data_IF_848987904661
#
_entry.id   IF_848987904661
#
_cell.length_a   1.000
_cell.length_b   1.000
_cell.length_c   1.000
_cell.angle_alpha   90.00
_cell.angle_beta   90.00
_cell.angle_gamma   90.00
#
_symmetry.space_group_name_H-M   'P 1'
#
loop_
_entity.id
_entity.type
_entity.pdbx_description
1 polymer ?
#
# COMPACT_ATOMS: atom_id res chain seq x y z
N UNK A 1 -7.61 5.82 6.72
CA UNK A 1 -6.32 5.13 5.92
C UNK A 1 -6.35 3.90 5.86
N UNK A 2 -5.35 3.25 7.25
CA UNK A 2 -5.04 2.25 7.67
C UNK A 2 -6.29 1.16 7.96
N UNK A 3 -7.46 1.81 8.38
CA UNK A 3 -9.03 0.55 8.14
C UNK A 3 -9.35 -0.15 6.82
N UNK A 4 -9.49 1.12 6.07
CA UNK A 4 -9.22 0.70 4.60
C UNK A 4 -8.40 -0.07 3.85
N UNK A 5 -6.87 0.07 4.49
CA UNK A 5 -5.99 -0.93 4.19
C UNK A 5 -6.18 -2.08 5.24
N UNK A 6 -6.28 -2.61 5.68
CA UNK A 6 -6.39 -3.66 6.70
C UNK A 6 -7.81 -4.42 6.07
N UNK A 7 -8.68 -3.72 5.84
CA UNK A 7 -10.04 -4.29 5.20
C UNK A 7 -9.73 -5.12 4.13
N UNK A 8 -9.10 -4.34 2.87
CA UNK A 8 -8.60 -4.52 1.60
C UNK A 8 -8.00 -5.84 1.63
N UNK A 9 -6.45 -5.72 2.32
CA UNK A 9 -5.31 -6.94 2.93
C UNK A 9 -6.65 -8.09 3.44
N UNK A 10 -7.73 -7.78 4.12
CA UNK A 10 -8.18 -8.70 4.76
C UNK A 10 -9.11 -9.80 3.85
N UNK A 11 -9.37 -9.01 2.70
CA UNK A 11 -10.12 -9.79 1.29
C UNK A 11 -9.27 -10.42 0.61
N UNK A 12 -8.22 -10.69 0.91
CA UNK A 12 -6.78 -11.42 0.17
C UNK A 12 -6.77 -13.14 1.18
N UNK A 13 -7.12 -12.55 2.42
CA UNK A 13 -7.06 -14.12 3.24
C UNK A 13 -8.71 -14.75 2.62
N UNK A 14 -9.89 -14.63 1.87
CA UNK A 14 -10.64 -15.14 1.07
C UNK A 14 -10.58 -15.70 -0.39
N UNK A 15 -9.17 -15.89 -0.30
CA UNK A 15 -8.93 -16.58 -1.98
C UNK A 15 -8.87 -18.05 -1.78
N UNK A 16 -9.46 -18.80 -3.20
CA UNK A 16 -9.12 -20.27 -2.68
C UNK A 16 -8.80 -20.83 -4.57
N UNK A 17 -8.83 -21.79 -4.68
CA UNK A 17 -8.74 -22.07 -5.99
C UNK A 17 -9.37 -22.22 -6.88
N UNK A 18 -10.96 -22.39 -6.58
CA UNK A 18 -11.57 -22.38 -7.44
C UNK A 18 -12.73 -21.39 -7.62
N UNK A 19 -11.47 -19.89 -7.17
CA UNK A 19 -12.29 -18.02 -7.41
C UNK A 19 -12.50 -17.80 -9.10
N UNK A 20 -13.42 -17.96 -9.31
CA UNK A 20 -13.49 -17.39 -10.49
C UNK A 20 -13.50 -16.05 -10.84
N UNK A 21 -12.80 -15.89 -11.75
CA UNK A 21 -12.51 -14.66 -13.11
C UNK A 21 -12.82 -13.47 -12.14
N UNK A 22 -14.62 -13.44 -12.21
CA UNK A 22 -15.28 -12.49 -12.01
C UNK A 22 -14.96 -11.32 -10.47
N UNK A 23 -14.73 -13.20 -9.60
CA UNK A 23 -14.85 -12.74 -7.76
C UNK A 23 -12.94 -12.30 -7.68
N UNK A 24 -12.32 -12.87 -8.38
CA UNK A 24 -10.45 -12.34 -8.51
C UNK A 24 -10.53 -10.94 -8.73
N UNK A 25 -11.45 -10.33 -10.14
CA UNK A 25 -11.73 -9.40 -10.54
C UNK A 25 -12.06 -8.03 -9.28
N UNK A 26 -13.27 -8.56 -8.79
CA UNK A 26 -13.93 -7.90 -7.89
C UNK A 26 -12.99 -8.12 -6.36
N UNK A 27 -12.13 -9.00 -6.26
CA UNK A 27 -10.92 -8.37 -4.94
C UNK A 27 -9.81 -7.62 -5.40
N UNK A 28 -9.47 -7.94 -6.39
CA UNK A 28 -8.15 -6.93 -7.55
C UNK A 28 -8.82 -5.53 -7.01
N UNK A 29 -9.93 -5.00 -7.26
CA UNK A 29 -10.31 -4.02 -7.60
C UNK A 29 -10.55 -3.29 -5.84
N UNK A 30 -10.85 -3.90 -5.08
CA UNK A 30 -11.11 -3.78 -3.68
C UNK A 30 -9.01 -3.84 -3.31
N UNK A 31 -8.56 -4.31 -3.30
CA UNK A 31 -7.35 -4.19 -2.99
C UNK A 31 -6.62 -3.09 -4.01
N UNK A 32 -6.70 -2.72 -4.94
CA UNK A 32 -6.26 -1.51 -5.89
C UNK A 32 -6.75 -0.12 -4.73
N UNK A 33 -8.57 -0.09 -5.08
CA UNK A 33 -9.00 0.80 -3.99
C UNK A 33 -8.55 1.35 -2.71
N UNK A 34 -8.16 -0.19 -1.66
CA UNK A 34 -7.46 0.15 -0.49
C UNK A 34 -6.17 0.83 -0.62
N UNK A 35 -5.22 0.22 -1.59
CA UNK A 35 -3.90 0.20 -1.45
C UNK A 35 -3.79 2.18 -2.51
N UNK A 36 -4.43 2.69 -3.09
CA UNK A 36 -4.80 4.21 -3.15
C UNK A 36 -4.84 4.80 -2.42
N UNK A 37 -5.91 4.65 -1.52
CA UNK A 37 -6.02 5.33 -0.12
C UNK A 37 -5.15 5.28 0.93
N UNK A 38 -4.20 3.98 0.99
CA UNK A 38 -3.31 3.90 1.60
C UNK A 38 -2.01 4.78 1.13
N UNK A 39 -2.14 4.99 -0.38
CA UNK A 39 -1.09 5.74 -0.54
C UNK A 39 -1.25 7.24 -0.65
N UNK A 40 -2.52 7.87 -0.87
CA UNK A 40 -2.84 9.47 -0.16
C UNK A 40 -2.56 9.69 1.08
N UNK A 41 -2.99 8.38 1.78
CA UNK A 41 -3.31 9.43 3.44
C UNK A 41 -1.75 8.90 3.68
N UNK A 42 -0.52 7.84 2.98
CA UNK A 42 0.71 8.31 3.87
C UNK A 42 1.42 9.48 3.01
N UNK A 43 1.40 9.95 2.20
CA UNK A 43 1.87 10.76 1.38
C UNK A 43 1.02 12.54 2.07
N UNK A 44 0.28 12.43 2.56
CA UNK A 44 -0.30 13.59 3.47
C UNK A 44 0.20 13.47 5.08
N UNK A 45 0.28 12.23 6.04
CA UNK A 45 0.37 12.00 6.94
C UNK A 45 2.24 12.64 6.95
N UNK A 46 3.00 11.85 5.72
CA UNK A 46 4.43 12.17 5.68
C UNK A 46 4.87 13.92 5.98
N UNK A 47 3.62 14.14 4.61
CA UNK A 47 4.30 16.16 4.19
C UNK A 47 3.58 16.61 5.97
N UNK A 48 2.29 15.92 6.40
CA UNK A 48 1.55 17.19 7.33
C UNK A 48 2.19 16.99 9.25
N UNK A 49 3.39 16.23 8.88
CA UNK A 49 3.85 15.95 10.13
C UNK A 49 5.42 16.23 10.64
N UNK A 50 5.71 16.89 9.32
CA UNK A 50 7.73 17.86 9.44
C UNK A 50 7.48 19.53 9.00
N UNK A 51 7.79 20.24 10.20
CA UNK A 51 7.78 21.66 9.72
C UNK A 51 8.65 21.83 7.89
N UNK A 52 7.86 22.67 7.67
CA UNK A 52 8.19 23.20 5.84
C UNK A 52 9.46 23.42 5.65
N UNK A 53 9.94 23.78 6.62
CA UNK A 53 11.47 23.47 6.40
C UNK A 53 12.51 22.43 6.07
N UNK A 54 11.71 21.38 6.93
CA UNK A 54 12.45 20.16 6.87
C UNK A 54 11.49 18.84 6.03
N UNK A 55 10.68 19.52 4.84
CA UNK A 55 9.96 18.65 4.26
C UNK A 55 10.75 17.84 2.91
N UNK A 56 11.62 18.59 2.62
CA UNK A 56 12.87 18.13 1.80
C UNK A 56 13.63 16.74 2.24
N UNK A 57 14.11 16.91 3.45
CA UNK A 57 15.01 15.87 3.94
C UNK A 57 13.82 14.55 4.28
N UNK A 58 12.45 14.95 5.03
CA UNK A 58 11.36 14.09 5.00
C UNK A 58 11.13 13.06 4.26
N UNK A 59 10.90 13.73 3.14
CA UNK A 59 10.99 13.64 1.57
C UNK A 59 11.72 12.13 1.11
N UNK A 60 12.63 12.20 0.89
CA UNK A 60 14.14 11.95 0.94
C UNK A 60 13.64 10.67 1.53
N UNK A 61 13.92 10.50 3.22
CA UNK A 61 13.47 9.43 3.50
C UNK A 61 12.46 8.80 3.46
N UNK A 62 11.44 9.21 3.21
CA UNK A 62 10.33 8.34 2.50
C UNK A 62 10.44 7.77 0.89
N UNK A 63 11.04 8.26 0.13
CA UNK A 63 11.45 7.67 -0.75
C UNK A 63 12.16 6.30 -0.52
N UNK A 64 13.38 6.74 0.17
CA UNK A 64 14.06 5.78 0.09
C UNK A 64 13.40 4.91 1.48
N UNK A 65 12.42 5.07 2.27
CA UNK A 65 11.64 3.65 2.90
C UNK A 65 11.03 3.10 1.80
N UNK A 66 10.26 3.81 1.00
CA UNK A 66 9.20 3.06 -0.68
C UNK A 66 10.20 1.98 -1.19
N UNK A 67 11.41 2.18 -1.56
CA UNK A 67 12.23 1.86 -2.59
C UNK A 67 12.84 0.31 -1.89
N UNK A 68 13.40 0.74 -0.45
CA UNK A 68 13.31 -0.70 0.43
C UNK A 68 12.47 -1.64 0.48
N UNK A 69 11.41 -0.82 0.67
CA UNK A 69 9.92 -1.50 0.83
C UNK A 69 9.96 -2.72 -0.27
N UNK A 70 10.04 -2.07 -1.57
CA UNK A 70 9.76 -2.74 -2.65
C UNK A 70 10.81 -3.86 -3.22
N UNK A 71 11.63 -3.23 -2.97
CA UNK A 71 12.84 -4.12 -3.36
C UNK A 71 13.14 -5.70 -2.39
N UNK A 72 12.66 -5.04 -0.92
CA UNK A 72 12.15 -6.61 0.08
C UNK A 72 10.92 -6.75 -0.51
N UNK A 73 9.47 -6.48 -0.74
CA UNK A 73 8.39 -7.29 -1.19
C UNK A 73 9.19 -8.06 -2.39
N UNK A 74 9.56 -7.69 -3.69
CA UNK A 74 9.97 -8.14 -4.63
C UNK A 74 10.91 -9.81 -4.25
N UNK A 75 11.87 -9.18 -3.38
CA UNK A 75 12.82 -10.56 -3.03
C UNK A 75 12.32 -11.35 -2.05
N UNK A 76 11.36 -11.15 -1.31
CA UNK A 76 10.02 -12.07 -0.12
C UNK A 76 9.35 -12.93 -1.27
N UNK A 77 8.11 -12.06 -2.39
CA UNK A 77 7.72 -12.85 -3.36
C UNK A 77 7.70 -13.87 -4.08
N UNK A 78 9.28 -13.03 -4.84
CA UNK A 78 9.92 -13.87 -5.45
C UNK A 78 10.72 -15.02 -5.75
N UNK A 79 10.69 -15.76 -4.19
CA UNK A 79 11.00 -16.80 -3.57
C UNK A 79 10.13 -18.07 -3.70
#
# INVERSE_FOLDING_TARGET
>A
GLGAVGLALGTVTLLDQHTGYPLLGSMLLVVGVGAGFSFTVTADVILSSVPKEQAGSASAVSETAYELGAALGIALLGS
#
